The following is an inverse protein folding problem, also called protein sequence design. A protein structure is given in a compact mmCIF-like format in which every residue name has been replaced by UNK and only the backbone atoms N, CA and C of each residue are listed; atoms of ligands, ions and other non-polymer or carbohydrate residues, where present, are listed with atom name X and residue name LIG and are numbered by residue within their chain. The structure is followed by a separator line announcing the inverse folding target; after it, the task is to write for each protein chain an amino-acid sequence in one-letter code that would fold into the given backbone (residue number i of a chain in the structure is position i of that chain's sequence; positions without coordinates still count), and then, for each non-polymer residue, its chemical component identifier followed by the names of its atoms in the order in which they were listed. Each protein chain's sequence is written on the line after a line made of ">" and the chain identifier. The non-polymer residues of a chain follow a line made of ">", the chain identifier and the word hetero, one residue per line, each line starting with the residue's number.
data_IF_119146557328
#
_entry.id   IF_119146557328
#
_cell.length_a   1.000
_cell.length_b   1.000
_cell.length_c   1.000
_cell.angle_alpha   90.00
_cell.angle_beta   90.00
_cell.angle_gamma   90.00
#
_symmetry.space_group_name_H-M   'P 1'
#
loop_
_entity.id
_entity.type
_entity.pdbx_description
1 polymer ?
#
# COMPACT_ATOMS: atom_id res chain seq x y z
N UNK A 1 -5.96 -11.68 5.40
CA UNK A 1 -5.55 -11.65 4.07
C UNK A 1 -4.76 -10.12 3.88
N UNK A 2 -3.99 -10.17 2.96
CA UNK A 2 -3.11 -9.04 2.86
C UNK A 2 -4.07 -7.70 2.44
N UNK A 3 -3.49 -6.43 2.26
CA UNK A 3 -4.29 -5.37 2.16
C UNK A 3 -3.34 -3.95 1.84
N UNK A 4 -3.43 -2.78 1.30
CA UNK A 4 -2.52 -1.76 1.40
C UNK A 4 -3.55 -0.56 1.78
N UNK A 5 -2.67 0.23 1.67
CA UNK A 5 -3.19 1.60 2.19
C UNK A 5 -2.14 2.81 1.53
N UNK A 6 -2.62 3.73 0.87
CA UNK A 6 -2.32 4.72 0.51
C UNK A 6 -2.23 6.03 1.20
N UNK A 7 -1.09 6.71 1.31
CA UNK A 7 -1.36 7.98 2.26
C UNK A 7 -0.57 8.98 1.56
N UNK A 8 -1.40 10.33 1.48
CA UNK A 8 -0.55 11.41 1.47
C UNK A 8 0.53 12.09 2.01
N UNK A 9 0.92 13.26 1.60
CA UNK A 9 1.84 13.69 2.23
C UNK A 9 1.80 13.88 3.71
N UNK A 10 0.77 14.69 4.01
CA UNK A 10 -0.07 15.47 4.88
C UNK A 10 -0.75 14.19 5.91
N UNK A 11 0.16 12.85 5.59
CA UNK A 11 -0.49 11.71 6.45
C UNK A 11 -1.83 11.71 6.63
N UNK A 12 -2.94 11.80 5.34
CA UNK A 12 -4.45 11.44 5.57
C UNK A 12 -4.12 10.22 4.15
N UNK A 13 -5.14 9.10 4.96
CA UNK A 13 -5.51 8.09 4.17
C UNK A 13 -6.88 8.52 3.05
N UNK A 14 -5.77 7.84 1.92
CA UNK A 14 -6.50 8.22 0.77
C UNK A 14 -7.27 7.45 0.12
N UNK A 15 -6.51 6.15 0.16
CA UNK A 15 -6.92 5.21 0.21
C UNK A 15 -6.73 3.40 0.82
N UNK A 16 -7.29 2.65 0.39
CA UNK A 16 -7.20 1.30 1.35
C UNK A 16 -7.64 0.62 0.28
N UNK A 17 -6.97 -0.87 0.42
CA UNK A 17 -8.06 -2.21 -0.37
C UNK A 17 -6.96 -3.79 0.00
N UNK A 18 -7.81 -4.47 -0.77
CA UNK A 18 -7.17 -5.91 -0.54
C UNK A 18 -5.70 -6.04 -1.26
N UNK A 19 -4.81 -6.59 -1.08
CA UNK A 19 -3.62 -6.93 -2.20
C UNK A 19 -3.87 -8.72 -2.16
N UNK A 20 -3.22 -9.18 -2.93
CA UNK A 20 -2.58 -10.44 -3.33
C UNK A 20 -1.08 -10.68 -3.52
N UNK A 21 -0.93 -11.62 -2.30
CA UNK A 21 0.67 -12.18 -1.93
C UNK A 21 0.77 -13.36 -2.74
N UNK A 22 1.30 -13.47 -3.32
CA UNK A 22 2.03 -14.63 -4.40
C UNK A 22 3.39 -14.68 -4.35
N UNK A 23 3.69 -15.44 -4.07
CA UNK A 23 5.43 -15.58 -3.60
C UNK A 23 6.01 -14.33 -3.29
N UNK A 24 6.61 -13.80 -3.84
CA UNK A 24 7.59 -12.77 -4.56
C UNK A 24 6.87 -11.60 -4.93
N UNK A 25 5.71 -11.97 -5.15
CA UNK A 25 4.74 -10.67 -5.76
C UNK A 25 3.56 -10.10 -4.98
N UNK A 26 3.61 -8.65 -4.86
CA UNK A 26 2.37 -8.31 -4.54
C UNK A 26 1.71 -7.63 -5.54
N UNK A 27 0.67 -8.14 -6.17
CA UNK A 27 -0.05 -6.95 -6.72
C UNK A 27 -1.14 -6.92 -6.32
N UNK A 28 -1.68 -4.96 -6.62
CA UNK A 28 -2.68 -4.85 -5.84
C UNK A 28 -3.44 -3.51 -6.93
N UNK A 29 -3.99 -3.38 -7.28
CA UNK A 29 -4.74 -1.75 -7.84
C UNK A 29 -4.62 -0.91 -6.61
N UNK A 30 -4.23 0.03 -7.45
CA UNK A 30 -3.92 1.59 -6.76
C UNK A 30 -4.60 2.68 -8.09
N UNK A 31 -5.39 3.43 -7.00
CA UNK A 31 -6.01 4.60 -8.08
C UNK A 31 -5.60 6.28 -6.98
N UNK A 32 -4.96 7.13 -7.25
CA UNK A 32 -4.91 7.96 -6.37
C UNK A 32 -5.10 8.90 -7.38
N UNK A 33 -6.38 9.94 -6.62
CA UNK A 33 -7.09 10.69 -6.65
C UNK A 33 -6.05 12.21 -7.38
N UNK A 34 -4.66 12.15 -6.78
CA UNK A 34 -4.32 13.53 -7.45
C UNK A 34 -2.96 13.40 -8.13
N UNK A 35 -2.00 14.01 -8.86
CA UNK A 35 -0.63 14.01 -8.62
C UNK A 35 0.17 14.24 -8.20
N UNK A 36 1.02 13.41 -7.26
CA UNK A 36 1.59 13.68 -6.10
C UNK A 36 2.72 13.09 -5.00
N UNK A 37 2.95 13.11 -4.29
CA UNK A 37 3.90 12.42 -3.34
C UNK A 37 2.88 11.16 -2.72
N UNK A 38 3.25 10.10 -2.18
CA UNK A 38 2.33 9.28 -1.40
C UNK A 38 3.16 8.55 -0.79
N UNK A 39 2.83 7.82 0.33
CA UNK A 39 3.59 6.89 0.93
C UNK A 39 2.56 5.62 0.65
N UNK A 40 2.96 4.56 0.06
CA UNK A 40 2.12 3.12 0.05
C UNK A 40 2.45 2.12 0.78
N UNK A 41 1.56 1.61 1.98
CA UNK A 41 2.16 0.53 2.62
C UNK A 41 1.42 -1.10 2.80
N UNK A 42 2.15 -1.65 2.23
CA UNK A 42 1.52 -3.42 2.21
C UNK A 42 1.37 -3.72 3.20
N UNK A 43 0.52 -4.18 3.72
CA UNK A 43 0.08 -5.04 5.43
C UNK A 43 0.04 -6.16 5.09
N UNK A 44 0.61 -7.67 5.74
CA UNK A 44 0.67 -8.76 5.15
C UNK A 44 1.02 -9.69 5.99
N UNK A 45 0.33 -10.86 6.16
CA UNK A 45 0.96 -11.81 7.58
C UNK A 45 2.58 -12.77 7.01
N UNK A 46 2.50 -12.94 8.28
CA UNK A 46 3.76 -14.06 7.94
C UNK A 46 4.00 -14.39 9.30
N UNK A 47 3.67 -15.79 9.24
CA UNK A 47 3.35 -16.89 10.65
C UNK A 47 2.23 -16.32 11.25
N UNK A 48 2.66 -15.63 12.19
CA UNK A 48 2.11 -15.08 13.45
C UNK A 48 1.98 -13.38 13.61
N UNK A 49 2.99 -12.98 12.61
CA UNK A 49 3.24 -11.55 12.48
C UNK A 49 2.78 -10.80 11.29
N UNK A 50 1.96 -9.19 11.77
CA UNK A 50 1.99 -8.54 10.85
C UNK A 50 3.16 -7.84 10.06
N UNK A 51 3.22 -7.79 9.21
CA UNK A 51 4.43 -7.22 8.65
C UNK A 51 3.68 -5.84 8.13
N UNK A 52 4.20 -4.59 8.06
CA UNK A 52 4.04 -3.42 7.48
C UNK A 52 5.31 -2.75 6.35
N UNK A 53 5.09 -2.86 4.95
CA UNK A 53 6.41 -2.25 4.21
C UNK A 53 5.59 -0.98 3.73
N UNK A 54 6.55 -0.14 3.85
CA UNK A 54 6.10 2.07 3.07
C UNK A 54 7.03 1.82 2.06
N UNK A 55 6.22 2.12 0.83
CA UNK A 55 7.00 2.47 -0.43
C UNK A 55 6.31 3.94 -1.14
N UNK A 56 7.39 4.90 -1.18
CA UNK A 56 7.27 5.45 -1.98
C UNK A 56 7.28 6.13 -3.00
N UNK A 57 6.17 6.42 -3.52
CA UNK A 57 5.68 6.65 -5.33
C UNK A 57 5.41 8.03 -5.21
N UNK A 58 5.61 7.98 -6.61
CA UNK A 58 5.34 9.90 -7.71
C UNK A 58 4.86 9.30 -8.59
N UNK A 59 3.24 9.92 -8.19
CA UNK A 59 2.05 10.09 -9.41
C UNK A 59 2.43 11.51 -10.32
N UNK A 60 2.30 11.18 -11.33
CA UNK A 60 2.47 12.57 -12.59
C UNK A 60 1.33 12.40 -13.53
#
# INVERSE_FOLDING_TARGET
>A
MAKFELWTEDEALEMEGECIVDEHVIDAYIRPLTAGMYTLKYIYLIGDETWIEPVRVVVS
#
